data_IF_935836578720
#
_entry.id   IF_935836578720
#
_cell.length_a   1.000
_cell.length_b   1.000
_cell.length_c   1.000
_cell.angle_alpha   90.00
_cell.angle_beta   90.00
_cell.angle_gamma   90.00
#
_symmetry.space_group_name_H-M   'P 1'
#
loop_
_entity.id
_entity.type
_entity.pdbx_description
1 polymer ?
#
# COMPACT_ATOMS: atom_id res chain seq x y z
N UNK A 1 1.20 5.60 -13.07
CA UNK A 1 0.92 7.11 -12.22
C UNK A 1 1.82 8.24 -12.44
N UNK A 2 2.82 8.00 -11.68
CA UNK A 2 3.70 9.29 -12.03
C UNK A 2 4.36 9.82 -13.13
N UNK A 3 4.72 8.87 -14.04
CA UNK A 3 5.26 9.17 -15.37
C UNK A 3 4.09 9.56 -16.48
N UNK A 4 3.04 9.22 -16.24
CA UNK A 4 1.56 9.33 -17.59
C UNK A 4 1.52 10.64 -17.13
N UNK A 5 1.17 11.32 -15.50
CA UNK A 5 0.19 12.55 -15.33
C UNK A 5 0.55 13.03 -13.59
N UNK A 6 1.89 12.66 -13.67
CA UNK A 6 1.88 13.38 -12.11
C UNK A 6 1.21 12.89 -11.08
N UNK A 7 0.55 11.37 -10.91
CA UNK A 7 -0.97 10.56 -10.27
C UNK A 7 -2.17 12.11 -10.30
N UNK A 8 -2.01 12.56 -11.38
CA UNK A 8 -3.38 13.49 -12.02
C UNK A 8 -3.09 14.85 -11.45
N UNK A 9 -2.07 15.48 -11.10
CA UNK A 9 -1.73 16.40 -10.79
C UNK A 9 -1.63 17.49 -12.07
N UNK A 10 -0.85 17.10 -13.02
CA UNK A 10 -1.37 17.89 -14.43
C UNK A 10 -2.41 18.45 -14.68
N UNK A 11 -3.56 17.29 -14.06
CA UNK A 11 -4.94 17.76 -14.53
C UNK A 11 -5.31 19.39 -13.59
N UNK A 12 -5.18 18.91 -12.20
CA UNK A 12 -5.70 19.92 -11.43
C UNK A 12 -4.96 21.38 -11.44
N UNK A 13 -3.72 20.98 -12.19
CA UNK A 13 -2.20 22.80 -12.92
C UNK A 13 -3.43 22.93 -14.52
N UNK A 14 -3.69 22.14 -14.78
CA UNK A 14 -4.28 22.45 -16.14
C UNK A 14 -5.75 22.82 -16.03
N UNK A 15 -6.09 22.46 -15.12
CA UNK A 15 -7.82 23.05 -15.09
C UNK A 15 -8.12 23.34 -13.60
N UNK A 16 -7.59 24.67 -12.87
CA UNK A 16 -7.81 25.06 -11.53
C UNK A 16 -9.36 25.12 -10.97
N UNK A 17 -10.44 25.44 -11.91
CA UNK A 17 -11.73 25.44 -11.73
C UNK A 17 -12.40 24.05 -11.75
N UNK A 18 -11.44 23.10 -11.32
CA UNK A 18 -12.43 21.81 -11.10
C UNK A 18 -13.57 21.72 -10.13
N UNK A 19 -15.02 21.43 -10.60
CA UNK A 19 -15.53 21.46 -9.67
C UNK A 19 -15.71 19.82 -9.12
N UNK A 20 -15.06 18.95 -9.40
CA UNK A 20 -14.89 17.70 -8.60
C UNK A 20 -13.55 17.87 -8.20
N UNK A 21 -13.12 17.34 -6.94
CA UNK A 21 -12.14 16.74 -6.59
C UNK A 21 -11.15 15.11 -7.38
N UNK A 22 -10.42 15.43 -7.43
CA UNK A 22 -8.82 14.61 -7.82
C UNK A 22 -8.60 13.81 -6.73
N UNK A 23 -8.68 12.44 -6.40
CA UNK A 23 -8.36 11.61 -5.57
C UNK A 23 -7.45 10.19 -6.18
N UNK A 24 -6.39 10.25 -6.05
CA UNK A 24 -5.61 8.83 -6.24
C UNK A 24 -5.28 7.80 -5.45
N UNK A 25 -5.86 8.22 -4.05
CA UNK A 25 -5.97 7.29 -3.15
C UNK A 25 -4.91 6.65 -2.02
N UNK A 26 -4.28 7.20 -2.18
CA UNK A 26 -2.44 6.87 -2.30
C UNK A 26 -2.47 6.62 -0.47
N UNK A 27 -3.05 7.74 0.07
CA UNK A 27 -3.24 7.84 1.66
C UNK A 27 -3.99 6.81 2.43
N UNK A 28 -5.14 6.19 1.76
CA UNK A 28 -6.01 5.19 2.42
C UNK A 28 -4.89 3.88 1.77
N UNK A 29 -4.47 3.79 1.05
CA UNK A 29 -3.72 2.80 0.39
C UNK A 29 -2.27 2.53 1.24
N UNK A 30 -1.63 3.76 1.96
CA UNK A 30 -0.79 3.35 2.56
C UNK A 30 -1.59 3.30 4.41
N UNK A 31 -2.40 3.60 5.05
CA UNK A 31 -3.26 3.23 6.04
C UNK A 31 -3.36 1.76 5.90
N UNK A 32 -3.88 1.38 4.74
CA UNK A 32 -4.63 -0.28 4.57
C UNK A 32 -2.88 -0.56 4.91
N UNK A 33 -1.97 -0.67 4.32
CA UNK A 33 -0.39 -1.44 4.43
C UNK A 33 0.23 -1.50 5.56
N UNK A 34 -0.31 -0.72 6.27
CA UNK A 34 0.36 -0.30 7.85
C UNK A 34 -0.59 -1.20 8.30
N UNK A 35 -1.59 -1.19 8.87
CA UNK A 35 -2.70 -1.82 9.23
C UNK A 35 -2.55 -3.64 8.62
N UNK A 36 -1.98 -3.73 7.67
CA UNK A 36 -2.09 -5.23 7.26
C UNK A 36 -0.95 -6.03 7.38
N UNK A 37 -0.19 -5.16 8.26
CA UNK A 37 1.41 -5.41 8.68
C UNK A 37 1.02 -6.23 10.26
N UNK A 38 1.97 -7.52 10.22
CA UNK A 38 1.29 -8.66 11.56
C UNK A 38 2.01 -7.49 12.46
N UNK A 39 0.97 -7.65 13.54
CA UNK A 39 1.57 -6.95 14.81
C UNK A 39 2.68 -7.58 15.59
N UNK A 40 3.66 -6.58 16.17
CA UNK A 40 5.03 -7.15 16.78
C UNK A 40 6.16 -7.86 15.62
N UNK A 41 5.67 -7.19 14.21
CA UNK A 41 6.42 -7.47 13.04
C UNK A 41 7.98 -6.03 13.44
N UNK A 42 9.10 -6.32 13.45
CA UNK A 42 9.94 -5.38 14.23
C UNK A 42 10.55 -5.23 12.59
N UNK A 43 10.57 -6.39 11.52
CA UNK A 43 11.19 -5.04 10.22
C UNK A 43 10.67 -5.89 9.25
N UNK A 44 10.64 -5.48 7.93
CA UNK A 44 9.99 -5.45 6.83
C UNK A 44 11.16 -5.62 5.85
N UNK A 45 11.00 -6.18 4.51
CA UNK A 45 11.65 -5.99 3.26
C UNK A 45 10.78 -5.33 2.42
N UNK A 46 11.43 -3.92 1.93
CA UNK A 46 10.54 -3.23 0.90
C UNK A 46 11.58 -3.42 -0.74
N UNK A 47 10.52 -3.66 -1.39
CA UNK A 47 11.28 -4.74 -2.89
C UNK A 47 9.98 -3.88 -3.86
N UNK A 48 10.49 -3.91 -5.28
CA UNK A 48 9.52 -3.23 -6.41
C UNK A 48 10.05 -1.64 -6.50
N UNK A 49 8.87 -1.75 -7.83
CA UNK A 49 9.14 -0.27 -8.13
C UNK A 49 8.89 0.94 -6.54
N UNK A 50 9.26 1.95 -6.22
CA UNK A 50 9.68 3.31 -5.46
C UNK A 50 8.42 3.75 -5.92
N UNK A 51 7.13 3.99 -5.39
CA UNK A 51 6.02 4.63 -6.30
C UNK A 51 5.85 5.61 -4.84
N UNK A 52 4.88 6.52 -4.83
CA UNK A 52 4.94 7.76 -3.46
C UNK A 52 3.72 6.97 -2.25
N UNK A 53 3.54 5.65 -2.89
CA UNK A 53 2.92 4.67 -1.28
C UNK A 53 4.68 4.09 -1.16
N UNK A 54 5.12 3.47 -1.51
CA UNK A 54 6.62 3.19 -1.41
C UNK A 54 7.19 3.83 0.03
N UNK A 55 7.14 4.58 -0.41
CA UNK A 55 7.75 6.11 0.02
C UNK A 55 7.67 6.52 1.36
N UNK A 56 5.75 6.86 1.74
CA UNK A 56 4.94 7.06 2.37
C UNK A 56 5.23 5.91 3.14
N UNK A 57 5.32 4.76 2.95
CA UNK A 57 4.92 3.60 3.96
C UNK A 57 6.22 3.06 4.62
N UNK A 58 7.21 3.51 3.93
CA UNK A 58 8.58 3.32 4.40
C UNK A 58 8.30 4.23 5.75
N UNK A 59 8.38 5.65 5.15
CA UNK A 59 8.60 6.78 6.00
C UNK A 59 7.55 6.44 7.28
N UNK A 60 6.49 5.97 7.65
CA UNK A 60 5.08 5.36 8.55
C UNK A 60 6.20 4.61 9.40
N UNK A 61 6.84 3.77 8.95
CA UNK A 61 7.36 2.37 9.65
C UNK A 61 8.63 2.72 10.02
N UNK A 62 9.45 3.81 9.32
CA UNK A 62 11.01 3.96 10.33
C UNK A 62 9.95 4.69 11.60
N UNK A 63 9.27 6.06 11.31
CA UNK A 63 8.38 6.11 12.71
C UNK A 63 8.01 5.77 13.64
N UNK A 64 7.39 4.55 13.01
CA UNK A 64 7.06 3.55 14.10
C UNK A 64 8.41 2.67 14.79
N UNK A 65 9.46 2.91 14.24
CA UNK A 65 10.51 2.04 14.59
C UNK A 65 10.42 0.88 14.29
N UNK A 66 9.87 0.79 13.33
CA UNK A 66 10.20 -0.81 12.63
C UNK A 66 10.85 -0.60 11.38
N UNK A 67 12.03 -1.35 11.27
CA UNK A 67 12.94 -1.42 10.18
C UNK A 67 13.02 -1.75 9.09
N UNK A 68 13.16 -0.97 8.02
CA UNK A 68 12.99 -0.68 6.92
C UNK A 68 13.99 -1.62 5.71
N UNK A 69 13.99 -2.75 5.17
CA UNK A 69 15.31 -3.27 4.53
C UNK A 69 14.98 -3.13 3.55
N UNK A 70 16.18 -2.83 2.55
CA UNK A 70 15.95 -2.84 1.23
C UNK A 70 17.33 -2.72 0.85
N UNK A 71 17.34 -4.28 -0.52
CA UNK A 71 18.20 -4.66 -1.33
C UNK A 71 19.24 -4.35 -2.22
N UNK A 72 18.96 -3.03 -2.79
CA UNK A 72 19.73 -2.35 -3.92
C UNK A 72 20.37 -0.94 -3.59
N UNK A 73 21.25 -0.29 -3.39
CA UNK A 73 22.04 0.72 -3.15
C UNK A 73 21.42 1.99 -3.85
N UNK A 74 20.72 1.98 -4.98
CA UNK A 74 19.76 2.37 -5.69
C UNK A 74 18.65 2.89 -5.12
N UNK A 75 17.98 2.13 -4.28
CA UNK A 75 16.47 2.00 -3.90
C UNK A 75 16.97 2.40 -2.27
N UNK A 76 18.28 1.75 -1.74
CA UNK A 76 18.47 2.78 -0.11
C UNK A 76 18.89 4.65 -0.60
N UNK A 77 19.56 4.87 -1.31
CA UNK A 77 19.54 6.53 -1.64
C UNK A 77 18.63 6.96 -1.97
N UNK A 78 17.63 6.42 -2.75
CA UNK A 78 16.35 7.61 -3.20
C UNK A 78 15.31 7.46 -2.39
N UNK A 79 15.14 6.83 -1.01
CA UNK A 79 14.97 6.66 0.13
C UNK A 79 15.33 7.16 1.11
N UNK A 80 16.65 7.11 1.67
CA UNK A 80 17.40 7.66 2.12
C UNK A 80 16.99 9.39 2.12
N UNK A 81 17.71 9.76 0.85
CA UNK A 81 17.55 11.29 0.03
C UNK A 81 15.96 11.86 0.52
N UNK A 82 14.99 10.82 0.42
CA UNK A 82 13.75 11.12 0.83
C UNK A 82 12.88 11.44 2.69
N UNK A 83 13.82 10.49 3.29
CA UNK A 83 13.49 10.55 4.49
C UNK A 83 14.29 11.24 5.67
N UNK A 84 15.94 11.49 4.74
CA UNK A 84 16.66 12.36 5.73
C UNK A 84 16.67 12.00 6.87
N UNK A 85 17.08 12.51 8.26
CA UNK A 85 17.01 12.00 9.90
C UNK A 85 16.13 11.73 10.49
N UNK A 86 14.90 11.71 9.55
CA UNK A 86 13.19 11.40 9.74
C UNK A 86 13.49 9.38 9.68
N UNK A 87 14.28 8.61 9.49
CA UNK A 87 14.50 7.28 9.05
C UNK A 87 15.08 7.43 10.47
N UNK A 88 15.33 7.56 11.32
CA UNK A 88 16.10 7.36 12.84
C UNK A 88 16.68 6.02 12.88
N UNK A 89 17.62 5.74 11.61
CA UNK A 89 18.69 4.70 11.43
C UNK A 89 17.84 3.62 11.08
N UNK A 90 16.59 3.41 10.93
CA UNK A 90 15.29 2.43 10.45
C UNK A 90 15.51 1.61 9.36
N UNK A 91 15.92 2.56 8.13
CA UNK A 91 16.04 2.59 7.00
C UNK A 91 17.47 1.56 6.79
N UNK A 92 17.84 0.24 6.16
CA UNK A 92 19.07 -0.69 6.39
C UNK A 92 19.11 -1.33 4.92
N UNK A 93 19.98 -0.80 4.61
CA UNK A 93 20.62 -2.36 3.07
C UNK A 93 20.89 -3.54 3.76
N UNK A 94 20.39 -4.69 3.19
CA UNK A 94 20.57 -6.10 3.25
C UNK A 94 20.93 -7.27 1.99
N UNK A 95 22.13 -7.67 1.84
CA UNK A 95 22.50 -8.59 1.11
C UNK A 95 21.33 -9.71 1.20
N UNK A 96 20.79 -10.36 2.12
CA UNK A 96 19.90 -11.27 2.22
C UNK A 96 18.60 -11.05 2.76
N UNK A 97 17.75 -12.04 1.66
CA UNK A 97 16.47 -11.99 1.44
C UNK A 97 15.63 -12.82 2.83
N UNK A 98 16.75 -13.42 3.58
CA UNK A 98 16.15 -14.71 4.59
C UNK A 98 15.77 -13.75 6.09
N UNK A 99 16.55 -12.58 6.00
CA UNK A 99 16.04 -12.00 7.12
C UNK A 99 14.67 -11.44 7.64
N UNK A 100 13.66 -10.98 6.44
CA UNK A 100 12.24 -10.88 6.63
C UNK A 100 11.31 -11.87 6.18
N UNK A 101 10.52 -11.91 7.38
CA UNK A 101 9.18 -12.41 6.86
C UNK A 101 8.12 -11.95 6.51
N UNK A 102 8.07 -11.15 6.56
CA UNK A 102 7.21 -9.45 5.39
C UNK A 102 7.09 -8.80 4.77
N UNK A 103 7.55 -9.09 3.58
CA UNK A 103 7.72 -8.34 2.16
C UNK A 103 6.45 -7.34 1.70
N UNK A 104 6.86 -6.15 1.66
CA UNK A 104 6.16 -5.30 1.06
C UNK A 104 6.12 -4.95 -0.24
N UNK A 105 5.46 -5.36 -1.36
CA UNK A 105 6.11 -5.78 -2.89
C UNK A 105 5.07 -4.50 -3.74
N UNK A 106 5.55 -4.19 -4.30
CA UNK A 106 5.38 -3.60 -5.85
C UNK A 106 5.41 -4.13 -6.96
N UNK A 107 5.19 -3.33 -7.83
CA UNK A 107 5.20 -4.07 -9.18
C UNK A 107 6.86 -4.13 -9.76
N UNK A 108 7.41 -4.80 -10.32
CA UNK A 108 8.77 -5.03 -10.74
C UNK A 108 9.51 -6.02 -10.01
N UNK A 109 8.97 -6.63 -8.77
CA UNK A 109 9.13 -8.27 -8.41
C UNK A 109 9.69 -8.58 -9.14
N UNK A 110 10.45 -9.46 -9.46
CA UNK A 110 10.67 -10.80 -10.59
C UNK A 110 10.51 -12.25 -9.93
N UNK A 111 10.27 -12.90 -10.95
CA UNK A 111 10.06 -14.64 -10.13
C UNK A 111 11.15 -15.11 -9.26
N UNK A 112 12.39 -14.87 -9.90
CA UNK A 112 13.82 -15.09 -9.46
C UNK A 112 13.64 -14.32 -7.52
N UNK A 113 13.83 -13.05 -7.81
CA UNK A 113 13.41 -12.42 -6.18
C UNK A 113 12.36 -13.16 -5.71
N UNK A 114 11.01 -13.38 -5.40
CA UNK A 114 9.92 -14.03 -5.12
C UNK A 114 10.87 -15.20 -4.55
N UNK A 115 11.32 -15.90 -5.38
CA UNK A 115 11.79 -17.49 -5.11
C UNK A 115 12.84 -17.42 -3.79
N UNK A 116 13.27 -16.74 -3.42
CA UNK A 116 14.53 -16.40 -2.64
C UNK A 116 14.01 -15.73 -1.26
N UNK A 117 12.70 -15.82 -1.11
CA UNK A 117 12.22 -15.71 0.15
C UNK A 117 12.25 -16.56 1.24
N UNK A 118 12.05 -16.51 2.19
CA UNK A 118 11.96 -17.77 3.36
C UNK A 118 10.63 -18.64 3.23
N UNK A 119 10.53 -19.94 3.56
CA UNK A 119 9.24 -20.16 3.64
C UNK A 119 8.51 -19.70 4.71
N UNK A 120 6.99 -19.24 4.70
CA UNK A 120 6.32 -18.69 5.79
C UNK A 120 6.14 -17.67 5.31
N UNK A 121 6.90 -16.77 4.54
CA UNK A 121 7.20 -15.29 3.80
C UNK A 121 5.98 -14.77 3.92
N UNK A 122 5.46 -13.33 4.28
CA UNK A 122 4.36 -13.03 3.77
C UNK A 122 4.24 -12.03 3.33
N UNK A 123 3.93 -12.06 1.99
CA UNK A 123 3.87 -11.05 0.79
C UNK A 123 2.55 -10.00 0.71
N UNK A 124 2.83 -8.88 1.39
CA UNK A 124 2.15 -7.86 1.32
C UNK A 124 2.36 -6.66 -0.30
N UNK A 125 1.62 -6.91 -0.85
CA UNK A 125 1.54 -6.16 -2.04
C UNK A 125 1.28 -4.59 -2.19
N UNK A 126 1.57 -3.50 -2.10
CA UNK A 126 1.00 -1.60 -2.36
C UNK A 126 1.31 -1.73 -3.86
N UNK A 127 1.39 -2.41 -4.81
CA UNK A 127 0.48 -1.84 -6.25
C UNK A 127 -0.74 -2.04 -6.44
N UNK A 128 -1.73 -1.72 -7.56
CA UNK A 128 -2.87 -1.75 -8.04
C UNK A 128 -3.32 -3.47 -8.64
N UNK A 129 -2.14 -3.82 -8.99
CA UNK A 129 -2.49 -5.28 -9.51
C UNK A 129 -1.96 -6.24 -8.72
N UNK A 130 -2.57 -7.49 -8.29
CA UNK A 130 -2.02 -8.41 -7.31
C UNK A 130 -0.48 -9.26 -8.07
N UNK A 131 0.17 -9.38 -7.07
CA UNK A 131 1.22 -10.38 -7.49
C UNK A 131 0.81 -11.53 -7.72
N UNK A 132 1.38 -12.59 -8.84
CA UNK A 132 1.74 -13.92 -9.23
C UNK A 132 2.00 -14.72 -7.97
N UNK A 133 1.38 -15.62 -7.61
CA UNK A 133 1.78 -16.49 -6.30
C UNK A 133 2.76 -17.45 -7.10
N UNK A 134 3.96 -17.79 -6.72
CA UNK A 134 4.93 -18.30 -7.20
C UNK A 134 5.15 -19.72 -6.22
N UNK A 135 5.02 -19.53 -4.61
CA UNK A 135 5.62 -20.31 -4.13
C UNK A 135 4.24 -20.61 -2.90
N UNK A 136 4.38 -21.63 -3.26
CA UNK A 136 3.18 -22.60 -1.85
C UNK A 136 3.19 -22.68 -0.87
N UNK A 137 4.79 -22.24 -0.08
CA UNK A 137 4.71 -22.58 1.11
C UNK A 137 5.19 -20.39 1.74
N UNK A 138 4.40 -20.13 1.57
CA UNK A 138 4.36 -18.37 1.43
C UNK A 138 2.89 -18.12 1.65
N UNK A 139 2.58 -16.98 2.30
CA UNK A 139 1.52 -16.12 2.57
C UNK A 139 1.73 -15.25 1.50
N UNK A 140 0.45 -14.88 0.92
CA UNK A 140 0.47 -13.65 0.05
C UNK A 140 -1.13 -12.82 0.42
N UNK A 141 -1.20 -11.69 0.48
CA UNK A 141 -1.92 -10.90 0.70
C UNK A 141 -2.67 -10.57 -0.41
N UNK A 142 -3.89 -10.03 -1.03
CA UNK A 142 -4.24 -9.19 -1.50
C UNK A 142 -3.37 -8.13 -1.76
N UNK A 143 -4.14 -7.01 -2.66
CA UNK A 143 -3.78 -5.81 -3.29
C UNK A 143 -4.59 -4.94 -1.94
N UNK A 144 -4.09 -3.72 -1.71
CA UNK A 144 -4.85 -3.45 -0.56
C UNK A 144 -6.63 -2.67 -1.12
N UNK A 145 -7.17 -3.34 -0.23
CA UNK A 145 -8.24 -3.90 -0.35
C UNK A 145 -9.34 -3.83 0.93
N UNK A 146 -10.20 -3.69 1.19
CA UNK A 146 -11.35 -3.50 2.12
C UNK A 146 -12.48 -4.22 1.78
N UNK A 147 -13.29 -4.70 2.80
CA UNK A 147 -14.69 -5.11 2.83
C UNK A 147 -15.69 -4.11 2.72
N UNK A 148 -16.59 -3.86 1.82
CA UNK A 148 -17.44 -2.51 1.67
C UNK A 148 -18.55 -3.05 2.63
N UNK A 149 -19.00 -2.18 3.40
CA UNK A 149 -20.30 -2.24 4.06
C UNK A 149 -21.49 -2.57 3.95
N UNK A 150 -22.29 -3.23 4.55
CA UNK A 150 -23.93 -3.22 3.68
C UNK A 150 -24.91 -2.90 2.97
N UNK A 151 -24.57 -1.54 3.26
CA UNK A 151 -25.06 -0.62 2.49
C UNK A 151 -24.66 -0.33 1.22
N UNK A 152 -23.96 -0.84 1.03
CA UNK A 152 -23.65 -0.57 -0.56
C UNK A 152 -23.45 -1.69 -1.33
N UNK A 153 -25.31 -1.68 -2.02
CA UNK A 153 -25.94 -2.81 -2.57
C UNK A 153 -24.81 -2.98 -4.25
N UNK A 154 -24.64 -4.10 -4.75
CA UNK A 154 -24.57 -3.97 -6.21
C UNK A 154 -22.92 -4.07 -6.48
N UNK A 155 -22.53 -4.10 -4.97
CA UNK A 155 -20.83 -4.51 -5.34
C UNK A 155 -20.59 -5.73 -5.42
N UNK A 156 -20.71 -6.10 -6.86
CA UNK A 156 -19.94 -7.44 -7.47
C UNK A 156 -18.45 -7.42 -7.68
N UNK A 157 -17.69 -8.15 -7.99
CA UNK A 157 -16.62 -8.23 -8.39
C UNK A 157 -15.95 -7.09 -9.12
N UNK A 158 -15.94 -5.43 -9.02
CA UNK A 158 -15.70 -4.90 -10.14
C UNK A 158 -14.34 -4.40 -10.07
N UNK A 159 -13.74 -5.42 -9.81
CA UNK A 159 -12.15 -5.37 -10.07
C UNK A 159 -11.56 -6.72 -10.37
N UNK A 160 -11.84 -7.13 -11.86
CA UNK A 160 -11.24 -8.22 -11.97
C UNK A 160 -10.71 -9.29 -11.30
N UNK A 161 -11.83 -10.58 -11.47
CA UNK A 161 -11.46 -11.66 -11.04
C UNK A 161 -10.73 -12.33 -9.53
N UNK A 162 -9.88 -11.48 -9.16
CA UNK A 162 -9.00 -11.75 -8.03
C UNK A 162 -9.77 -11.10 -6.67
N UNK A 163 -10.59 -9.88 -6.31
CA UNK A 163 -10.71 -9.97 -5.36
C UNK A 163 -12.35 -10.75 -5.34
N UNK A 164 -12.28 -10.63 -4.03
CA UNK A 164 -13.86 -11.25 -3.74
C UNK A 164 -15.32 -10.46 -3.59
N UNK A 165 -16.35 -11.28 -3.42
CA UNK A 165 -17.64 -10.61 -3.57
C UNK A 165 -17.41 -9.75 -2.18
N UNK A 166 -17.92 -8.19 -2.44
CA UNK A 166 -18.14 -7.13 -1.44
C UNK A 166 -16.78 -6.83 -0.99
N UNK A 167 -15.82 -6.91 -1.83
CA UNK A 167 -14.23 -6.45 -1.36
C UNK A 167 -13.80 -5.82 -2.89
N UNK A 168 -13.44 -4.25 -2.33
CA UNK A 168 -13.38 -3.01 -3.32
C UNK A 168 -11.69 -2.54 -2.94
N UNK A 169 -11.05 -2.55 -3.94
CA UNK A 169 -9.68 -1.29 -4.01
C UNK A 169 -10.28 -0.61 -3.12
N UNK A 170 -8.65 0.35 -2.28
CA UNK A 170 -8.52 1.16 -1.48
C UNK A 170 -8.90 2.11 -2.29
N UNK A 171 -8.14 2.46 -3.61
CA UNK A 171 -8.01 3.36 -5.00
C UNK A 171 -9.55 4.12 -4.98
N UNK A 172 -10.71 2.92 -5.28
CA UNK A 172 -11.60 3.36 -5.37
C UNK A 172 -12.44 3.93 -3.89
N UNK A 173 -12.04 3.48 -2.76
CA UNK A 173 -13.02 3.63 -1.52
C UNK A 173 -12.33 5.24 -1.21
N UNK A 174 -11.18 5.44 -1.56
CA UNK A 174 -10.59 6.73 -1.24
C UNK A 174 -11.62 7.68 -1.68
N UNK A 175 -11.88 7.89 -3.00
CA UNK A 175 -12.90 8.80 -3.37
C UNK A 175 -14.21 8.90 -3.26
N UNK A 176 -14.73 7.75 -2.84
CA UNK A 176 -16.37 7.49 -1.69
C UNK A 176 -15.93 7.98 -0.72
N UNK A 177 -14.98 7.82 0.29
CA UNK A 177 -14.61 8.01 1.45
C UNK A 177 -14.27 9.90 1.39
N UNK A 178 -13.60 10.70 0.75
CA UNK A 178 -13.48 11.95 0.18
C UNK A 178 -14.74 12.33 0.22
N UNK A 179 -15.60 12.25 -0.87
CA UNK A 179 -17.56 12.31 -0.76
C UNK A 179 -17.82 12.28 0.15
N UNK A 180 -17.87 11.83 0.64
CA UNK A 180 -18.95 11.00 2.57
C UNK A 180 -18.57 12.24 2.91
N UNK A 181 -16.92 12.62 3.23
CA UNK A 181 -16.55 13.41 4.62
C UNK A 181 -16.67 14.90 4.16
N UNK A 182 -16.56 15.42 2.93
CA UNK A 182 -16.76 16.25 2.42
C UNK A 182 -15.89 17.45 2.34
N UNK A 183 -14.51 16.17 2.12
CA UNK A 183 -12.83 16.94 2.00
C UNK A 183 -12.77 17.61 0.70
N UNK A 184 -12.47 19.02 0.72
CA UNK A 184 -12.34 19.93 -0.84
C UNK A 184 -10.90 19.94 -1.31
N UNK A 185 -10.55 19.00 -0.58
CA UNK A 185 -9.11 19.06 -1.05
C UNK A 185 -8.42 18.19 -2.24
N UNK A 186 -7.79 18.62 -3.22
CA UNK A 186 -6.65 17.41 -4.22
C UNK A 186 -6.07 16.24 -3.19
N UNK A 187 -6.65 15.12 -3.20
CA UNK A 187 -5.59 13.75 -3.25
C UNK A 187 -4.35 13.40 -4.72
N UNK A 188 -3.53 14.42 -4.65
CA UNK A 188 -3.00 14.08 -6.26
C UNK A 188 -1.54 14.41 -6.16
N UNK A 189 -1.06 14.16 -7.29
CA UNK A 189 0.76 14.57 -6.91
C UNK A 189 1.37 13.49 -5.81
N UNK A 190 2.54 14.28 -5.13
CA UNK A 190 3.14 13.89 -4.20
C UNK A 190 2.64 13.91 -2.90
N UNK A 191 0.97 14.31 -2.51
CA UNK A 191 0.46 14.88 -1.54
C UNK A 191 0.31 13.74 -0.84
N UNK A 192 0.25 13.68 0.41
CA UNK A 192 -0.60 12.03 1.38
C UNK A 192 -0.62 12.81 2.54
N UNK A 193 -2.07 12.58 2.77
CA UNK A 193 -3.10 13.04 3.68
C UNK A 193 -2.43 12.53 4.85
N UNK A 194 -3.56 13.05 6.24
CA UNK A 194 -3.33 12.38 7.20
C UNK A 194 -3.44 11.30 7.42
N UNK A 195 -2.55 9.81 7.47
CA UNK A 195 -3.32 8.55 7.24
C UNK A 195 -3.64 7.79 8.42
N UNK A 196 -3.81 8.75 9.78
CA UNK A 196 -4.88 8.37 10.71
C UNK A 196 -6.72 8.82 10.26
N UNK A 197 -6.54 10.00 10.00
CA UNK A 197 -7.63 10.54 10.08
C UNK A 197 -8.41 10.29 8.50
N UNK A 198 -7.33 9.66 7.91
CA UNK A 198 -8.29 8.71 6.42
C UNK A 198 -8.99 6.99 6.70
N UNK A 199 -7.75 6.52 7.88
CA UNK A 199 -7.99 5.33 8.50
C UNK A 199 -9.52 5.08 9.26
N UNK A 200 -9.21 6.46 10.47
CA UNK A 200 -10.38 6.14 10.90
C UNK A 200 -11.77 7.02 10.59
N UNK A 201 -11.88 7.62 9.28
CA UNK A 201 -13.12 7.95 8.39
C UNK A 201 -13.42 6.59 7.73
N UNK A 202 -11.91 5.88 7.52
CA UNK A 202 -12.90 4.63 6.33
C UNK A 202 -13.52 3.64 7.69
N UNK A 203 -13.09 3.52 8.84
CA UNK A 203 -13.75 2.57 9.28
C UNK A 203 -14.86 3.21 9.83
N UNK A 204 -15.12 4.67 9.98
CA UNK A 204 -16.43 4.85 10.84
C UNK A 204 -17.77 4.74 9.26
N UNK A 205 -17.33 5.13 8.40
CA UNK A 205 -17.93 4.51 7.37
C UNK A 205 -18.24 2.76 6.57
N UNK A 206 -17.69 2.06 7.65
CA UNK A 206 -18.16 0.78 7.67
C UNK A 206 -17.38 0.02 6.95
N UNK A 207 -16.14 0.74 6.40
CA UNK A 207 -15.22 -0.50 5.78
C UNK A 207 -13.99 -1.38 6.22
N UNK A 208 -14.28 -2.49 6.18
CA UNK A 208 -13.13 -3.16 6.95
C UNK A 208 -12.19 -3.73 6.54
N UNK A 209 -10.78 -4.24 7.24
CA UNK A 209 -9.60 -4.64 6.63
C UNK A 209 -9.77 -6.20 6.67
N UNK A 210 -9.03 -6.10 5.77
CA UNK A 210 -9.29 -7.76 5.06
C UNK A 210 -8.27 -8.29 6.07
N UNK A 211 -8.61 -9.37 6.42
CA UNK A 211 -7.68 -10.29 7.23
C UNK A 211 -7.17 -11.34 6.37
N UNK A 212 -5.62 -11.09 6.85
CA UNK A 212 -4.40 -12.23 6.06
C UNK A 212 -4.77 -13.75 5.88
N UNK A 213 -4.48 -14.41 5.07
CA UNK A 213 -5.39 -15.95 4.83
C UNK A 213 -4.11 -16.23 5.60
N UNK A 214 -4.91 -16.78 7.02
CA UNK A 214 -4.16 -18.00 7.74
C UNK A 214 -4.57 -19.36 7.07
N UNK A 215 -3.74 -20.05 6.43
CA UNK A 215 -4.24 -21.31 6.26
C UNK A 215 -4.41 -22.28 7.06
N UNK A 216 -6.14 -22.25 6.76
CA UNK A 216 -6.62 -23.21 7.34
C UNK A 216 -6.02 -24.63 7.10
N UNK A 217 -5.38 -25.18 8.39
CA UNK A 217 -4.79 -26.52 8.71
C UNK A 217 -6.11 -27.32 8.14
N UNK A 218 -6.05 -27.78 6.37
CA UNK A 218 -6.90 -29.08 6.12
C UNK A 218 -6.16 -30.17 6.28
#
# INVERSE_FOLDING_TARGET
>A
GKELNRYGEVYVKKHPQLKVKLVDGSSLAVAVLLNSIPKGTTQVLLRGNLTKVAFAVAFSLCQKGIQVTVLREDEYEKLDKSLGTKSEGKLVISKSYSSCKVWLVGDDLTEEEQRKANKGTLFIPFSQFPLKNLRKDCFYHTTPAMQTPKALENVDSCEQNWLPRRVMSVWRIAGILHALEGWEEHECGDTISNIDKVWEACLKHGFQPLTVPTQSKS
#
